data_IF_491830903296
#
_entry.id   IF_491830903296
#
_cell.length_a   1.000
_cell.length_b   1.000
_cell.length_c   1.000
_cell.angle_alpha   90.00
_cell.angle_beta   90.00
_cell.angle_gamma   90.00
#
_symmetry.space_group_name_H-M   'P 1'
#
loop_
_entity.id
_entity.type
_entity.pdbx_description
1 polymer ?
#
# COMPACT_ATOMS: atom_id res chain seq x y z
N UNK A 1 -10.13 5.18 32.53
CA UNK A 1 -9.91 3.98 31.07
C UNK A 1 -10.37 4.05 29.14
N UNK A 2 -11.62 5.06 29.12
CA UNK A 2 -12.23 5.11 28.36
C UNK A 2 -11.20 6.01 27.37
N UNK A 3 -10.73 7.43 27.75
CA UNK A 3 -9.77 8.41 27.07
C UNK A 3 -8.40 7.31 27.01
N UNK A 4 -7.96 6.34 27.41
CA UNK A 4 -6.68 5.46 27.30
C UNK A 4 -6.87 4.84 25.90
N UNK A 5 -8.10 4.10 25.86
CA UNK A 5 -8.54 3.37 24.74
C UNK A 5 -8.27 3.50 23.20
N UNK A 6 -9.38 5.21 23.67
CA UNK A 6 -9.26 6.21 22.57
C UNK A 6 -8.23 6.69 21.98
N UNK A 7 -7.41 6.76 23.05
CA UNK A 7 -5.29 7.69 22.75
C UNK A 7 -5.36 6.14 22.09
N UNK A 8 -5.08 4.82 22.34
CA UNK A 8 -4.59 3.70 21.61
C UNK A 8 -5.57 3.41 20.06
N UNK A 9 -6.38 3.48 20.06
CA UNK A 9 -6.90 3.67 18.52
C UNK A 9 -6.66 4.52 17.64
N UNK A 10 -6.49 5.86 18.49
CA UNK A 10 -5.37 7.06 17.59
C UNK A 10 -4.44 6.92 16.96
N UNK A 11 -3.70 5.70 17.77
CA UNK A 11 -2.40 5.70 17.15
C UNK A 11 -2.37 4.39 16.50
N UNK A 12 -3.08 3.88 15.99
CA UNK A 12 -3.33 2.94 15.22
C UNK A 12 -3.27 2.75 13.98
N UNK A 13 -4.23 4.41 13.63
CA UNK A 13 -4.63 5.15 12.23
C UNK A 13 -2.74 5.68 11.85
N UNK A 14 -2.13 6.64 12.41
CA UNK A 14 -1.02 6.83 11.72
C UNK A 14 -0.17 5.51 11.69
N UNK A 15 -0.14 4.61 12.55
CA UNK A 15 0.90 3.08 11.80
C UNK A 15 0.22 2.66 10.41
N UNK A 16 -0.93 2.71 10.23
CA UNK A 16 -1.76 2.07 9.17
C UNK A 16 -1.16 2.91 8.06
N UNK A 17 -1.52 4.75 8.31
CA UNK A 17 -1.08 5.43 7.31
C UNK A 17 0.18 5.07 6.77
N UNK A 18 1.35 5.33 8.43
CA UNK A 18 3.28 5.26 8.01
C UNK A 18 2.90 4.12 6.74
N UNK A 19 2.71 2.09 7.10
CA UNK A 19 2.71 1.24 6.34
C UNK A 19 1.87 1.36 4.89
N UNK A 20 0.92 1.97 4.31
CA UNK A 20 0.02 2.35 3.26
C UNK A 20 1.08 3.60 2.67
N UNK A 21 1.87 4.46 3.19
CA UNK A 21 2.50 5.55 2.35
C UNK A 21 3.74 5.05 2.22
N UNK A 22 4.53 3.99 2.82
CA UNK A 22 5.60 2.99 2.76
C UNK A 22 5.68 2.41 1.52
N UNK A 23 4.35 1.48 1.24
CA UNK A 23 3.68 0.07 0.70
C UNK A 23 4.33 1.00 -0.78
N UNK A 24 3.12 2.37 -1.16
CA UNK A 24 3.04 3.32 -2.24
C UNK A 24 4.08 3.40 -2.62
N UNK A 25 5.04 4.48 -1.50
CA UNK A 25 6.28 4.81 -2.12
C UNK A 25 7.14 3.92 -2.77
N UNK A 26 7.11 2.71 -2.36
CA UNK A 26 7.81 1.60 -3.03
C UNK A 26 7.55 1.15 -4.24
N UNK A 27 6.21 0.75 -4.23
CA UNK A 27 5.78 0.73 -5.63
C UNK A 27 5.89 1.73 -6.70
N UNK A 28 5.83 3.06 -6.34
CA UNK A 28 6.15 4.21 -6.91
C UNK A 28 7.39 4.23 -7.60
N UNK A 29 8.82 3.80 -6.69
CA UNK A 29 9.70 3.46 -7.00
C UNK A 29 10.46 2.63 -7.62
N UNK A 30 9.59 1.63 -7.39
CA UNK A 30 10.01 0.45 -8.28
C UNK A 30 9.46 0.37 -9.95
N UNK A 31 10.89 0.45 -10.84
CA UNK A 31 10.68 0.76 -12.28
C UNK A 31 10.16 -0.40 -13.26
N UNK A 32 8.92 0.00 -14.13
CA UNK A 32 7.96 -0.68 -14.36
C UNK A 32 7.10 -1.34 -13.40
N UNK A 33 5.87 -0.18 -13.38
CA UNK A 33 4.64 -0.77 -12.20
C UNK A 33 4.41 -2.01 -12.41
N UNK A 34 3.42 -2.58 -10.97
CA UNK A 34 3.08 -4.11 -11.15
C UNK A 34 1.82 -3.83 -11.97
N UNK A 35 1.11 -2.95 -11.96
CA UNK A 35 0.37 -2.82 -13.39
C UNK A 35 0.88 -2.74 -14.53
N UNK A 36 2.27 -2.15 -15.07
CA UNK A 36 2.27 -2.32 -15.70
C UNK A 36 2.98 -4.20 -16.69
N UNK A 37 3.47 -4.78 -15.44
CA UNK A 37 4.02 -6.02 -16.14
C UNK A 37 2.36 -7.32 -15.74
N UNK A 38 1.74 -6.73 -15.30
CA UNK A 38 -0.15 -7.58 -15.02
C UNK A 38 -0.09 -7.38 -16.12
N UNK A 39 -0.76 -6.17 -16.89
CA UNK A 39 -1.05 -6.02 -18.22
C UNK A 39 -0.25 -6.87 -19.36
N UNK A 40 1.09 -6.32 -19.26
CA UNK A 40 2.14 -7.20 -20.24
C UNK A 40 1.94 -8.83 -20.24
N UNK A 41 1.56 -9.27 -18.99
CA UNK A 41 1.49 -10.95 -18.98
C UNK A 41 0.18 -11.11 -19.81
N UNK A 42 -1.21 -10.41 -19.32
CA UNK A 42 -2.19 -10.44 -20.04
C UNK A 42 -2.60 -10.72 -21.28
N UNK A 43 -1.80 -9.60 -21.85
CA UNK A 43 -1.26 -8.78 -23.36
C UNK A 43 -0.97 -10.13 -23.88
N UNK A 44 0.34 -10.93 -23.09
CA UNK A 44 0.88 -11.68 -23.42
C UNK A 44 -0.06 -13.24 -23.98
N UNK A 45 -0.67 -12.97 -23.26
CA UNK A 45 -1.68 -14.53 -23.49
C UNK A 45 -2.93 -14.50 -24.46
N UNK A 46 -2.78 -13.09 -24.81
CA UNK A 46 -3.71 -13.01 -26.62
C UNK A 46 -3.19 -12.79 -27.58
N UNK A 47 -1.99 -13.67 -27.95
CA UNK A 47 -1.25 -13.80 -29.21
C UNK A 47 -1.60 -15.09 -29.44
#
# INVERSE_FOLDING_TARGET
MGAYILRRILLMIPTMLGIMAISFAVIQFAPGGPIEQVIAQLSGQAG
#
